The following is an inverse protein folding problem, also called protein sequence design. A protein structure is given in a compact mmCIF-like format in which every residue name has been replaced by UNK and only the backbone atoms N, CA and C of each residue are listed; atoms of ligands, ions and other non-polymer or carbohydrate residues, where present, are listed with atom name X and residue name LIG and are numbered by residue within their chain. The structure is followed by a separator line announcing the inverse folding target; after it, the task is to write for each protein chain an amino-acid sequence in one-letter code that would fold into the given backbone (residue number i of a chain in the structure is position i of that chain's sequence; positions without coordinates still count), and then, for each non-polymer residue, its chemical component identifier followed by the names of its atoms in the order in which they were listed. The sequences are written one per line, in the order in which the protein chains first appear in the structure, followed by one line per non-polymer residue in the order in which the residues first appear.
data_IF_753938625931
#
_entry.id   IF_753938625931
#
_cell.length_a   1.000
_cell.length_b   1.000
_cell.length_c   1.000
_cell.angle_alpha   90.00
_cell.angle_beta   90.00
_cell.angle_gamma   90.00
#
_symmetry.space_group_name_H-M   'P 1'
#
loop_
_entity.id
_entity.type
_entity.pdbx_description
1 polymer ?
#
# COMPACT_ATOMS: atom_id res chain seq x y z
N UNK A 1 -12.65 -1.39 -11.56
CA UNK A 1 -11.78 -1.47 -10.57
C UNK A 1 -10.71 -1.80 -11.24
N UNK A 2 -9.92 -2.29 -11.68
CA UNK A 2 -8.70 -2.44 -12.59
C UNK A 2 -8.24 -1.02 -12.84
N UNK A 3 -8.37 0.04 -13.22
CA UNK A 3 -8.02 0.89 -12.99
C UNK A 3 -7.20 1.50 -11.73
N UNK A 4 -7.75 1.47 -10.54
CA UNK A 4 -7.84 1.44 -9.18
C UNK A 4 -6.60 0.61 -8.90
N UNK A 5 -6.40 -0.74 -9.00
CA UNK A 5 -4.92 -1.25 -9.25
C UNK A 5 -3.74 -1.09 -9.79
N UNK A 6 -4.15 -0.51 -11.01
CA UNK A 6 -3.56 0.43 -11.31
C UNK A 6 -2.79 1.98 -11.21
N UNK A 7 -2.75 2.19 -9.88
CA UNK A 7 -2.29 3.37 -9.18
C UNK A 7 -0.87 2.89 -8.75
N UNK A 8 -0.08 4.07 -8.30
CA UNK A 8 0.97 3.62 -7.60
C UNK A 8 1.20 3.57 -6.19
N UNK A 9 -0.15 4.19 -5.64
CA UNK A 9 0.38 4.21 -4.22
C UNK A 9 -0.95 3.95 -3.63
N UNK A 10 -1.19 3.37 -2.58
CA UNK A 10 -2.30 3.09 -2.03
C UNK A 10 -2.54 3.39 -0.72
N UNK A 11 -3.38 3.69 0.11
CA UNK A 11 -3.03 4.53 1.71
C UNK A 11 -3.43 3.06 2.39
N UNK A 12 -2.75 3.32 3.69
CA UNK A 12 -3.08 2.21 4.75
C UNK A 12 -3.24 2.38 6.01
N UNK A 13 -3.93 2.09 6.67
CA UNK A 13 -3.94 2.07 8.12
C UNK A 13 -3.59 0.65 8.82
N UNK A 14 -2.59 1.19 9.53
CA UNK A 14 -1.97 0.22 10.63
C UNK A 14 -2.07 1.07 12.12
N UNK A 15 -1.96 0.13 13.34
CA UNK A 15 -2.15 0.19 14.62
C UNK A 15 -0.54 0.31 15.42
N UNK A 16 -0.61 1.49 16.28
CA UNK A 16 0.31 1.85 16.82
C UNK A 16 0.49 1.05 17.94
N UNK A 17 1.67 1.44 19.27
CA UNK A 17 1.58 0.53 19.97
C UNK A 17 0.49 0.38 20.74
N UNK A 18 -0.05 1.51 21.08
CA UNK A 18 -0.91 1.59 21.65
C UNK A 18 -2.86 1.49 21.29
N UNK A 19 -2.61 0.54 19.97
CA UNK A 19 -3.95 -0.05 19.52
C UNK A 19 -4.45 1.09 19.14
N UNK A 20 -4.05 2.12 18.81
CA UNK A 20 -4.89 3.12 17.85
C UNK A 20 -4.23 3.06 16.36
N UNK A 21 -5.34 2.89 15.08
CA UNK A 21 -5.04 3.43 14.07
C UNK A 21 -4.23 4.69 13.37
N UNK A 22 -3.61 4.59 12.98
CA UNK A 22 -2.71 5.52 12.09
C UNK A 22 -3.12 5.21 10.61
N UNK A 23 -3.27 6.39 9.71
CA UNK A 23 -2.77 6.26 8.42
C UNK A 23 -2.02 6.52 7.66
N UNK A 24 -1.44 6.14 6.93
CA UNK A 24 -0.27 6.78 5.76
C UNK A 24 -0.42 6.31 4.45
N UNK A 25 0.93 6.32 3.47
CA UNK A 25 0.66 5.67 1.92
C UNK A 25 1.77 4.98 1.93
N UNK A 26 1.41 4.34 0.79
CA UNK A 26 2.65 3.46 0.42
C UNK A 26 2.84 3.21 -1.02
N UNK A 27 4.04 2.99 -1.96
CA UNK A 27 3.85 2.88 -3.00
C UNK A 27 3.52 1.46 -2.90
N UNK A 28 3.08 0.80 -3.88
CA UNK A 28 3.27 -0.70 -4.22
C UNK A 28 2.99 -1.40 -5.48
N UNK A 29 2.98 -2.51 -5.92
CA UNK A 29 2.63 -3.19 -7.19
C UNK A 29 1.50 -4.11 -6.48
N UNK A 30 1.08 -4.81 -7.82
CA UNK A 30 0.22 -5.96 -7.94
C UNK A 30 0.90 -7.31 -8.61
N UNK A 31 0.88 -8.68 -7.63
CA UNK A 31 1.36 -9.63 -8.57
C UNK A 31 0.26 -10.79 -8.26
N UNK A 32 -0.66 -10.90 -9.08
CA UNK A 32 -2.09 -11.58 -9.42
C UNK A 32 -2.87 -11.30 -7.80
N UNK A 33 -3.05 -11.83 -6.55
CA UNK A 33 -3.68 -11.35 -5.92
C UNK A 33 -2.95 -10.89 -4.65
N UNK A 34 -1.41 -10.97 -4.73
CA UNK A 34 -0.90 -10.05 -3.81
C UNK A 34 -0.31 -8.71 -3.98
N UNK A 35 -0.48 -7.95 -2.74
CA UNK A 35 -0.05 -6.53 -2.71
C UNK A 35 1.37 -6.67 -2.23
N UNK A 36 2.33 -5.92 -3.31
CA UNK A 36 3.45 -5.54 -2.40
C UNK A 36 3.80 -3.87 -2.32
N UNK A 37 4.04 -3.93 -1.29
CA UNK A 37 3.99 -2.28 -0.53
C UNK A 37 5.65 -2.03 -0.56
N UNK A 38 6.78 -0.55 -0.56
CA UNK A 38 7.74 -0.38 0.06
C UNK A 38 7.55 0.69 0.96
N UNK A 39 8.57 0.15 1.79
CA UNK A 39 8.19 1.27 3.31
C UNK A 39 9.97 1.33 3.70
N UNK A 40 10.26 2.86 3.90
CA UNK A 40 11.23 3.33 4.61
C UNK A 40 11.28 2.56 6.00
N UNK A 41 12.19 1.58 6.04
CA UNK A 41 12.35 1.52 7.64
C UNK A 41 12.18 2.62 8.82
N UNK A 42 12.21 3.52 8.17
CA UNK A 42 12.46 5.04 9.36
C UNK A 42 10.79 5.69 9.37
N UNK A 43 10.34 4.90 8.78
CA UNK A 43 8.71 5.01 8.84
C UNK A 43 8.04 4.77 10.15
N UNK A 44 7.29 5.57 10.40
CA UNK A 44 6.49 4.92 11.49
C UNK A 44 5.64 3.83 11.50
N UNK A 45 4.79 3.42 10.66
CA UNK A 45 4.14 2.75 10.11
C UNK A 45 4.77 1.44 9.78
N UNK A 46 6.40 1.63 9.53
CA UNK A 46 7.22 0.09 9.29
C UNK A 46 7.35 -0.33 10.80
N UNK A 47 7.48 0.39 11.74
CA UNK A 47 7.53 -0.14 12.89
C UNK A 47 5.88 -0.77 13.54
N UNK A 48 4.80 -0.46 13.30
CA UNK A 48 3.53 -0.29 13.09
C UNK A 48 3.72 -1.71 13.07
N UNK A 49 3.79 -1.62 11.74
CA UNK A 49 2.97 -3.46 10.93
C UNK A 49 4.16 -4.64 11.35
N UNK A 50 5.55 -4.18 11.94
CA UNK A 50 6.44 -5.39 12.64
C UNK A 50 5.45 -5.86 13.75
N UNK A 51 5.04 -5.32 14.64
CA UNK A 51 4.51 -4.83 15.98
C UNK A 51 3.28 -5.70 15.84
N UNK A 52 2.54 -5.46 14.75
CA UNK A 52 0.84 -5.80 14.78
C UNK A 52 0.49 -5.82 13.41
N UNK A 53 0.64 -6.81 12.26
CA UNK A 53 0.55 -7.31 11.21
C UNK A 53 -1.30 -6.98 10.14
N UNK A 54 -2.00 -6.63 11.21
CA UNK A 54 -3.00 -6.45 10.93
C UNK A 54 -3.16 -4.73 10.59
N UNK A 55 -3.66 -4.80 9.13
CA UNK A 55 -3.75 -3.42 8.28
C UNK A 55 -4.73 -3.28 7.85
N UNK A 56 -5.44 -2.09 7.10
CA UNK A 56 -6.18 -1.81 6.15
C UNK A 56 -5.53 -1.11 5.10
N UNK A 57 -5.99 -1.38 3.32
CA UNK A 57 -5.92 -0.82 2.55
C UNK A 57 -6.43 -0.37 1.88
N UNK A 58 -6.91 0.88 1.45
CA UNK A 58 -7.63 1.26 -0.14
C UNK A 58 -7.29 2.17 -1.11
N UNK A 59 -7.56 2.15 -2.22
CA UNK A 59 -7.14 2.61 -3.48
C UNK A 59 -8.84 3.40 -3.53
N UNK A 60 -8.32 4.77 -3.82
CA UNK A 60 -9.43 5.70 -4.19
C UNK A 60 -9.42 6.35 -5.51
N UNK A 61 -10.43 6.50 -6.38
CA UNK A 61 -10.49 7.39 -7.42
C UNK A 61 -10.30 8.54 -7.06
N UNK A 62 -9.45 9.21 -7.96
CA UNK A 62 -8.95 10.66 -7.45
C UNK A 62 -9.93 11.81 -7.78
N UNK A 63 -10.58 12.58 -7.11
CA UNK A 63 -11.84 13.45 -6.61
C UNK A 63 -11.57 14.21 -8.05
N UNK A 64 -10.60 14.54 -8.28
CA UNK A 64 -10.38 15.63 -10.15
C UNK A 64 -11.07 14.55 -11.13
N UNK A 65 -11.33 13.19 -11.27
CA UNK A 65 -12.01 12.66 -12.00
C UNK A 65 -13.23 11.48 -11.60
N UNK A 66 -13.66 11.92 -10.27
CA UNK A 66 -14.96 11.82 -9.95
C UNK A 66 -15.86 12.77 -10.32
N UNK A 67 -17.07 12.36 -11.08
CA UNK A 67 -18.36 12.84 -11.56
C UNK A 67 -18.96 13.43 -10.23
N UNK A 68 -18.97 12.73 -9.08
CA UNK A 68 -19.05 12.86 -7.91
C UNK A 68 -18.89 12.33 -6.89
N UNK A 69 -18.26 13.25 -6.05
CA UNK A 69 -17.60 13.14 -4.57
C UNK A 69 -18.06 12.43 -3.49
N UNK A 70 -19.01 12.21 -3.60
CA UNK A 70 -20.03 11.46 -2.81
C UNK A 70 -19.83 9.92 -3.46
N UNK A 71 -19.39 9.48 -4.51
CA UNK A 71 -19.61 8.67 -5.36
C UNK A 71 -18.26 8.34 -5.93
N UNK A 72 -17.59 8.50 -5.60
CA UNK A 72 -16.04 8.01 -6.37
C UNK A 72 -15.88 5.99 -6.17
N UNK A 73 -14.91 5.86 -6.71
CA UNK A 73 -14.94 4.62 -7.30
C UNK A 73 -14.06 4.06 -5.80
N UNK A 74 -13.76 2.78 -5.15
CA UNK A 74 -12.72 2.88 -4.22
C UNK A 74 -12.81 1.39 -3.64
N UNK A 75 -11.76 1.17 -3.47
CA UNK A 75 -11.47 -0.88 -3.03
C UNK A 75 -10.85 -0.63 -1.75
N UNK A 76 -11.34 -1.39 -1.13
CA UNK A 76 -10.40 -1.46 0.70
C UNK A 76 -10.50 -2.78 0.82
N UNK A 77 -9.27 -3.23 1.68
CA UNK A 77 -9.07 -4.75 2.13
C UNK A 77 -8.78 -4.30 3.19
N UNK A 78 -9.21 -5.95 3.99
CA UNK A 78 -8.24 -5.67 5.61
C UNK A 78 -7.47 -6.83 4.95
N UNK A 79 -5.98 -6.67 6.00
CA UNK A 79 -4.98 -7.50 5.20
C UNK A 79 -4.17 -7.82 6.51
N UNK A 80 -2.99 -8.60 6.07
CA UNK A 80 -2.61 -8.82 7.31
C UNK A 80 -0.84 -8.98 6.53
N UNK A 81 0.53 -8.33 6.94
CA UNK A 81 1.35 -8.22 6.04
C UNK A 81 2.64 -8.94 6.94
N UNK A 82 3.80 -9.18 5.74
CA UNK A 82 4.55 -10.23 5.86
C UNK A 82 5.62 -9.43 5.60
N UNK A 83 6.38 -9.35 6.56
CA UNK A 83 7.81 -9.03 5.93
C UNK A 83 8.48 -9.63 5.20
N UNK A 84 8.85 -9.45 4.05
CA UNK A 84 9.87 -9.90 3.19
C UNK A 84 11.10 -9.62 2.86
N UNK A 85 11.93 -10.68 4.23
CA UNK A 85 13.43 -10.31 4.43
C UNK A 85 14.16 -10.43 3.77
N UNK A 86 14.00 -10.83 2.38
CA UNK A 86 15.38 -10.91 0.81
C UNK A 86 14.25 -10.72 0.00
N UNK A 87 14.55 -9.53 -0.76
CA UNK A 87 13.23 -8.97 -2.19
C UNK A 87 13.72 -10.14 -2.80
N UNK A 88 12.81 -10.72 -3.56
CA UNK A 88 13.02 -11.42 -4.86
C UNK A 88 13.48 -10.84 -5.59
N UNK A 89 13.92 -11.55 -6.91
CA UNK A 89 14.24 -10.31 -7.98
C UNK A 89 13.19 -9.97 -8.77
N UNK A 90 12.15 -10.99 -9.57
CA UNK A 90 11.27 -10.33 -10.10
C UNK A 90 10.01 -9.61 -9.13
N UNK A 91 10.31 -9.35 -8.14
CA UNK A 91 9.36 -8.37 -7.51
C UNK A 91 10.12 -6.93 -7.53
N UNK A 92 11.37 -6.84 -6.77
CA UNK A 92 12.36 -5.81 -7.15
C UNK A 92 11.88 -5.12 -9.14
N UNK A 93 12.51 -6.12 -9.79
CA UNK A 93 12.12 -5.29 -10.97
C UNK A 93 10.80 -5.07 -11.35
N UNK A 94 9.71 -5.50 -10.79
CA UNK A 94 8.05 -5.24 -11.12
C UNK A 94 8.48 -3.24 -10.51
N UNK A 95 8.67 -4.19 -9.25
CA UNK A 95 9.08 -2.43 -8.69
C UNK A 95 9.66 -1.27 -9.21
N UNK A 96 10.49 -1.42 -9.64
CA UNK A 96 11.68 -0.82 -11.04
C UNK A 96 11.16 -0.26 -11.81
N UNK A 97 10.41 -1.40 -12.51
CA UNK A 97 9.54 -0.75 -13.34
C UNK A 97 8.60 -0.16 -13.67
N UNK A 98 7.82 0.18 -12.28
CA UNK A 98 6.42 0.80 -11.78
C UNK A 98 6.87 2.26 -11.61
N UNK A 99 8.10 2.04 -10.38
CA UNK A 99 8.33 3.43 -9.82
C UNK A 99 9.65 3.89 -10.19
N UNK A 100 10.60 3.17 -11.19
CA UNK A 100 11.58 3.67 -11.41
C UNK A 100 12.50 3.85 -10.20
N UNK A 101 13.07 5.08 -10.63
CA UNK A 101 14.13 5.65 -9.36
C UNK A 101 13.99 6.11 -7.98
N UNK A 102 12.20 6.59 -7.94
CA UNK A 102 11.62 6.98 -6.73
C UNK A 102 12.06 5.59 -5.55
N UNK A 103 12.50 4.49 -5.98
CA UNK A 103 12.45 3.60 -4.51
C UNK A 103 13.86 3.57 -4.49
N UNK A 104 15.09 4.06 -4.72
CA UNK A 104 16.13 4.15 -4.79
C UNK A 104 16.62 5.24 -3.86
#
# INVERSE_FOLDING_TARGET
MEKLLEQKSLMISSLNHQLLPEISYAPFIRDGIDLYIYISKAAAHYHHLLMNPNCSVMLIEDEKDAKNIFARERLSFNCKVDLMKEVEEDIFKKFDASHGASIM
#
